data_IF_490253901170
#
_entry.id   IF_490253901170
#
_cell.length_a   1.000
_cell.length_b   1.000
_cell.length_c   1.000
_cell.angle_alpha   90.00
_cell.angle_beta   90.00
_cell.angle_gamma   90.00
#
_symmetry.space_group_name_H-M   'P 1'
#
loop_
_entity.id
_entity.type
_entity.pdbx_description
1 polymer ?
#
# COMPACT_ATOMS: atom_id res chain seq x y z
N UNK A 1 -19.15 -22.36 16.70
CA UNK A 1 -19.27 -21.89 15.26
C UNK A 1 -18.14 -23.07 14.80
N UNK A 2 -18.29 -24.15 13.52
CA UNK A 2 -17.17 -24.38 12.69
C UNK A 2 -16.68 -23.63 12.02
N UNK A 3 -15.87 -23.34 11.82
CA UNK A 3 -14.76 -22.21 11.42
C UNK A 3 -14.42 -22.51 10.13
N UNK A 4 -14.33 -23.76 10.12
CA UNK A 4 -13.90 -24.14 8.19
C UNK A 4 -15.07 -24.52 7.78
N UNK A 5 -16.21 -24.79 7.89
CA UNK A 5 -17.63 -24.82 7.24
C UNK A 5 -18.09 -23.40 7.12
N UNK A 6 -17.88 -22.15 7.97
CA UNK A 6 -18.40 -21.02 8.49
C UNK A 6 -17.48 -20.51 6.67
N UNK A 7 -15.98 -20.77 6.97
CA UNK A 7 -15.14 -19.60 5.93
C UNK A 7 -15.21 -20.76 4.70
N UNK A 8 -15.63 -21.78 4.46
CA UNK A 8 -16.06 -22.07 3.21
C UNK A 8 -17.36 -21.71 2.79
N UNK A 9 -18.19 -21.74 2.97
CA UNK A 9 -19.57 -20.71 2.71
C UNK A 9 -19.51 -19.65 2.69
N UNK A 10 -18.49 -18.87 2.88
CA UNK A 10 -18.15 -17.50 2.81
C UNK A 10 -17.17 -17.58 1.20
N UNK A 11 -16.42 -18.01 1.60
CA UNK A 11 -15.89 -18.18 0.37
C UNK A 11 -16.52 -18.56 -0.56
N UNK A 12 -17.26 -19.53 -0.91
CA UNK A 12 -18.58 -19.91 -2.10
C UNK A 12 -19.03 -19.07 -2.39
N UNK A 13 -20.07 -18.31 -1.42
CA UNK A 13 -20.37 -17.20 -1.93
C UNK A 13 -20.44 -15.62 -2.34
N UNK A 14 -18.15 -15.81 -1.91
CA UNK A 14 -17.86 -14.28 -2.22
C UNK A 14 -17.65 -15.09 -3.88
N UNK A 15 -17.18 -16.12 -4.14
CA UNK A 15 -17.17 -16.80 -5.41
C UNK A 15 -18.42 -16.79 -6.60
N UNK A 16 -19.56 -16.76 -5.90
CA UNK A 16 -20.40 -16.50 -6.60
C UNK A 16 -20.57 -15.42 -6.96
N UNK A 17 -20.78 -14.39 -5.89
CA UNK A 17 -20.88 -12.79 -6.72
C UNK A 17 -19.90 -12.57 -7.45
N UNK A 18 -18.57 -12.99 -7.28
CA UNK A 18 -17.62 -12.40 -8.12
C UNK A 18 -18.00 -12.46 -9.63
N UNK A 19 -18.58 -13.71 -10.31
CA UNK A 19 -19.03 -13.60 -11.45
C UNK A 19 -20.27 -12.44 -11.18
N UNK A 20 -20.78 -11.99 -10.91
CA UNK A 20 -22.04 -11.16 -11.22
C UNK A 20 -21.25 -9.31 -10.98
N UNK A 21 -20.08 -9.32 -10.39
CA UNK A 21 -19.25 -8.41 -10.21
C UNK A 21 -18.67 -8.07 -11.77
N UNK A 22 -18.34 -9.24 -12.03
CA UNK A 22 -16.96 -8.97 -13.44
C UNK A 22 -18.45 -8.43 -14.63
N UNK A 23 -19.75 -8.63 -14.49
CA UNK A 23 -20.62 -7.84 -15.58
C UNK A 23 -21.26 -6.89 -15.00
N UNK A 24 -20.93 -6.49 -14.09
CA UNK A 24 -21.62 -5.26 -12.81
C UNK A 24 -20.83 -4.16 -13.82
N UNK A 25 -22.23 -2.98 -14.42
CA UNK A 25 -21.87 -1.94 -14.97
C UNK A 25 -21.28 -0.39 -14.22
N UNK A 26 -20.20 0.07 -15.00
CA UNK A 26 -19.80 1.23 -13.83
C UNK A 26 -20.52 2.23 -13.32
N UNK A 27 -22.17 2.51 -14.17
CA UNK A 27 -23.07 3.17 -13.24
C UNK A 27 -23.76 2.31 -12.11
N UNK A 28 -23.51 0.71 -12.00
CA UNK A 28 -24.28 0.35 -11.16
C UNK A 28 -23.03 0.07 -9.67
N UNK A 29 -22.00 0.11 -10.09
CA UNK A 29 -20.43 0.44 -9.01
C UNK A 29 -20.27 1.48 -8.42
N UNK A 30 -20.86 2.51 -9.64
CA UNK A 30 -21.30 3.69 -8.50
C UNK A 30 -22.04 4.23 -8.18
N UNK A 31 -23.55 3.54 -8.03
CA UNK A 31 -24.34 3.55 -7.64
C UNK A 31 -24.22 3.26 -6.01
N UNK A 32 -23.63 1.81 -6.23
CA UNK A 32 -23.12 1.14 -4.96
C UNK A 32 -22.74 1.90 -3.77
N UNK A 33 -21.31 2.57 -4.63
CA UNK A 33 -20.57 3.81 -3.73
C UNK A 33 -21.00 4.78 -2.89
N UNK A 34 -21.98 5.21 -3.51
CA UNK A 34 -22.40 6.67 -3.67
C UNK A 34 -23.90 6.48 -2.29
N UNK A 35 -24.52 5.15 -2.95
CA UNK A 35 -25.37 4.34 -1.73
C UNK A 35 -24.93 4.42 -0.38
N UNK A 36 -23.69 3.62 -0.06
CA UNK A 36 -22.90 3.52 1.19
C UNK A 36 -22.33 4.92 1.91
N UNK A 37 -21.79 5.71 0.65
CA UNK A 37 -21.81 7.16 1.12
C UNK A 37 -22.96 7.91 1.98
N UNK A 38 -24.12 7.73 1.31
CA UNK A 38 -25.05 8.47 1.88
C UNK A 38 -25.57 7.48 3.34
N UNK A 39 -25.37 6.01 3.00
CA UNK A 39 -25.66 5.10 4.95
C UNK A 39 -24.80 5.88 5.86
N UNK A 40 -23.10 5.81 5.17
CA UNK A 40 -22.53 6.66 6.74
C UNK A 40 -22.84 8.01 6.94
N UNK A 41 -23.07 8.84 6.12
CA UNK A 41 -23.68 10.02 6.79
C UNK A 41 -24.94 10.09 7.26
N UNK A 42 -26.10 9.04 7.17
CA UNK A 42 -27.13 8.83 7.58
C UNK A 42 -26.90 8.23 8.99
N UNK A 43 -25.91 7.39 9.30
CA UNK A 43 -26.09 6.36 10.16
C UNK A 43 -24.93 6.78 11.35
N UNK A 44 -24.14 8.25 10.67
CA UNK A 44 -22.77 8.22 11.55
C UNK A 44 -22.73 8.44 12.70
N UNK A 45 -24.21 8.54 13.80
CA UNK A 45 -24.38 8.28 15.15
C UNK A 45 -24.21 6.77 15.74
N UNK A 46 -24.79 6.22 14.58
CA UNK A 46 -24.66 4.69 15.51
C UNK A 46 -23.39 3.93 14.91
N UNK A 47 -22.84 4.13 13.87
CA UNK A 47 -21.00 4.05 13.36
C UNK A 47 -20.61 4.51 14.61
N UNK A 48 -20.40 6.04 15.27
CA UNK A 48 -19.55 6.17 16.63
C UNK A 48 -20.14 5.58 17.90
N UNK A 49 -21.52 4.87 18.05
CA UNK A 49 -21.66 4.43 19.14
C UNK A 49 -21.71 2.95 19.35
N UNK A 50 -21.16 2.56 17.76
CA UNK A 50 -21.10 0.90 17.36
C UNK A 50 -18.90 1.40 17.89
N UNK A 51 -18.45 1.74 17.36
CA UNK A 51 -17.14 2.13 17.68
C UNK A 51 -16.78 2.82 18.93
N UNK A 52 -17.54 3.47 19.98
CA UNK A 52 -17.40 3.73 21.17
C UNK A 52 -17.34 2.36 22.01
N UNK A 53 -17.82 1.38 21.60
CA UNK A 53 -17.94 0.20 22.33
C UNK A 53 -16.62 -1.01 22.26
N UNK A 54 -15.75 -0.59 20.83
CA UNK A 54 -14.52 -1.18 20.47
C UNK A 54 -13.25 -0.35 21.61
N UNK A 55 -13.48 0.92 21.25
CA UNK A 55 -12.66 1.74 21.99
C UNK A 55 -12.57 1.22 23.90
N UNK A 56 -14.04 1.24 24.30
CA UNK A 56 -14.21 0.97 25.61
C UNK A 56 -12.98 -0.38 26.21
N UNK A 57 -13.69 -1.53 24.93
CA UNK A 57 -12.95 -2.73 25.46
C UNK A 57 -11.05 -2.27 25.06
N UNK A 58 -10.88 -1.79 24.03
CA UNK A 58 -9.23 -1.65 23.88
C UNK A 58 -8.69 -1.00 24.82
N UNK A 59 -9.44 0.20 25.46
CA UNK A 59 -8.87 0.60 26.74
C UNK A 59 -8.57 -0.72 27.79
N UNK A 60 -9.61 -0.84 28.05
CA UNK A 60 -9.96 -1.77 29.55
C UNK A 60 -8.65 -2.66 28.83
N UNK A 61 -8.45 -3.20 28.21
CA UNK A 61 -7.29 -4.17 27.18
C UNK A 61 -5.75 -3.54 27.59
N UNK A 62 -5.72 -2.28 28.34
CA UNK A 62 -4.51 -1.59 27.79
C UNK A 62 -3.68 -1.28 26.75
N UNK A 63 -4.85 -1.19 25.70
CA UNK A 63 -4.06 -0.92 24.16
C UNK A 63 -3.59 0.47 24.49
N UNK A 64 -2.20 0.50 23.59
CA UNK A 64 -1.62 1.92 23.58
C UNK A 64 -2.82 3.01 22.99
N UNK A 65 -2.19 4.54 23.10
CA UNK A 65 -2.88 5.88 22.42
C UNK A 65 -3.24 5.80 21.27
N UNK A 66 -2.18 5.38 20.43
CA UNK A 66 -1.79 5.37 19.15
C UNK A 66 -2.31 4.37 18.77
N UNK A 67 -2.29 3.04 19.32
CA UNK A 67 -3.33 1.88 18.57
C UNK A 67 -5.16 2.66 18.82
N UNK A 68 -5.84 3.25 19.68
CA UNK A 68 -6.74 3.60 20.59
C UNK A 68 -7.29 5.00 19.39
N UNK A 69 -6.19 5.44 18.91
CA UNK A 69 -6.05 6.79 17.71
C UNK A 69 -6.73 6.00 16.15
N UNK A 70 -5.99 5.05 16.09
CA UNK A 70 -6.30 4.62 14.45
C UNK A 70 -7.45 3.65 14.99
N UNK A 71 -8.21 3.12 15.73
CA UNK A 71 -9.27 2.57 15.80
C UNK A 71 -10.50 3.04 16.47
N UNK A 72 -10.12 5.10 16.08
CA UNK A 72 -11.11 5.70 16.45
C UNK A 72 -12.19 6.11 15.33
N UNK A 73 -13.34 6.28 15.12
CA UNK A 73 -14.12 6.69 14.21
C UNK A 73 -14.56 7.91 14.69
N UNK A 74 -13.90 9.25 14.46
CA UNK A 74 -14.08 10.58 14.57
C UNK A 74 -15.28 10.86 13.40
N UNK A 75 -16.15 12.61 13.41
CA UNK A 75 -16.46 12.79 13.09
C UNK A 75 -15.92 13.26 11.20
N UNK A 76 -14.03 13.56 11.59
CA UNK A 76 -13.04 13.75 10.39
C UNK A 76 -12.82 12.39 9.67
N UNK A 77 -13.12 11.05 10.54
CA UNK A 77 -13.19 9.95 9.97
C UNK A 77 -13.72 9.38 9.20
N UNK A 78 -15.55 9.72 9.52
CA UNK A 78 -16.27 8.93 8.59
C UNK A 78 -16.14 10.01 7.68
N UNK A 79 -15.91 11.67 7.90
CA UNK A 79 -16.19 12.30 6.67
C UNK A 79 -15.09 11.94 5.69
N UNK A 80 -13.77 11.70 6.15
CA UNK A 80 -12.82 11.02 4.91
C UNK A 80 -13.36 10.05 4.37
N UNK A 81 -14.21 8.89 4.55
CA UNK A 81 -14.40 7.54 4.48
C UNK A 81 -15.50 8.21 3.23
N UNK A 82 -16.54 9.42 3.52
CA UNK A 82 -17.39 9.59 2.57
C UNK A 82 -16.80 10.23 1.35
N UNK A 83 -15.75 10.95 1.36
CA UNK A 83 -14.69 11.59 0.28
C UNK A 83 -13.75 10.62 -0.60
N UNK A 84 -13.52 9.47 0.24
CA UNK A 84 -12.66 8.44 -0.58
C UNK A 84 -13.74 7.54 -1.12
N UNK A 85 -14.92 7.40 -0.52
CA UNK A 85 -15.84 6.67 -1.81
C UNK A 85 -16.69 7.09 -2.72
N UNK A 86 -16.94 8.68 -2.90
CA UNK A 86 -16.94 9.48 -3.76
C UNK A 86 -15.72 9.54 -4.80
N UNK A 87 -14.55 9.29 -4.29
CA UNK A 87 -13.23 10.36 -5.25
C UNK A 87 -13.64 8.71 -5.78
N UNK A 88 -13.20 7.35 -4.94
CA UNK A 88 -13.60 5.92 -5.86
C UNK A 88 -14.57 5.48 -7.29
N UNK A 89 -16.04 6.56 -6.74
CA UNK A 89 -16.56 6.43 -7.87
C UNK A 89 -16.14 7.05 -8.84
N UNK A 90 -15.38 8.52 -8.70
CA UNK A 90 -15.36 9.43 -10.04
C UNK A 90 -14.01 8.92 -10.84
N UNK A 91 -13.27 7.66 -10.19
CA UNK A 91 -12.25 7.19 -11.03
C UNK A 91 -12.83 6.40 -12.07
N UNK A 92 -12.15 6.47 -13.05
CA UNK A 92 -12.83 5.57 -14.60
C UNK A 92 -12.07 4.27 -14.09
N UNK A 93 -13.37 3.41 -14.70
CA UNK A 93 -13.33 2.33 -14.58
C UNK A 93 -12.74 1.40 -15.36
N UNK A 94 -11.80 0.57 -15.09
CA UNK A 94 -10.65 -0.53 -16.31
C UNK A 94 -11.34 -1.33 -16.55
N UNK A 95 -12.40 -2.17 -16.20
CA UNK A 95 -13.37 -3.44 -16.20
C UNK A 95 -13.91 -2.93 -18.10
N UNK A 96 -12.90 -4.33 -19.07
CA UNK A 96 -13.89 -4.39 -20.29
C UNK A 96 -12.59 -3.67 -21.30
N UNK A 97 -12.05 -2.35 -20.49
CA UNK A 97 -10.72 -1.98 -22.13
C UNK A 97 -10.45 -3.21 -22.55
N UNK A 98 -10.04 -2.96 -23.96
CA UNK A 98 -9.56 -3.84 -24.63
C UNK A 98 -8.93 -2.97 -25.59
N UNK A 99 -7.23 -3.00 -25.26
CA UNK A 99 -6.16 -2.58 -25.47
C UNK A 99 -5.57 -3.34 -26.41
N UNK A 100 -4.51 -2.74 -27.21
CA UNK A 100 -3.29 -3.06 -28.78
C UNK A 100 -3.86 -4.43 -29.15
N UNK A 101 -5.32 -4.26 -29.81
CA UNK A 101 -6.05 -4.65 -30.87
C UNK A 101 -5.10 -4.88 -32.41
N UNK A 102 -5.00 -6.23 -32.48
CA UNK A 102 -3.79 -5.95 -34.08
C UNK A 102 -4.02 -7.25 -34.62
N UNK A 103 -4.55 -7.35 -36.37
CA UNK A 103 -4.47 -7.77 -37.43
C UNK A 103 -2.97 -8.67 -36.87
N UNK A 104 -3.17 -10.22 -37.37
CA UNK A 104 -2.16 -11.36 -37.33
C UNK A 104 -2.17 -12.11 -38.98
N UNK A 105 -0.73 -12.38 -39.47
CA UNK A 105 -0.91 -13.05 -40.59
C UNK A 105 -1.64 -14.02 -40.99
N UNK A 106 -2.59 -14.24 -39.88
CA UNK A 106 -3.90 -15.50 -40.24
C UNK A 106 -5.11 -14.94 -40.00
N UNK A 107 -5.55 -13.57 -40.29
CA UNK A 107 -6.28 -12.56 -40.28
C UNK A 107 -7.30 -12.22 -38.96
N UNK A 108 -6.79 -12.86 -37.87
CA UNK A 108 -7.84 -12.76 -36.98
C UNK A 108 -7.16 -11.18 -36.40
N UNK A 109 -7.80 -11.03 -35.29
CA UNK A 109 -7.28 -9.72 -34.66
C UNK A 109 -6.80 -10.52 -33.12
N UNK A 110 -5.92 -9.89 -32.43
CA UNK A 110 -5.70 -9.96 -31.09
C UNK A 110 -5.39 -9.05 -30.40
N UNK A 111 -6.02 -9.14 -28.98
CA UNK A 111 -5.70 -7.80 -28.09
C UNK A 111 -6.30 -9.06 -26.40
N UNK A 112 -5.92 -7.43 -25.72
CA UNK A 112 -5.48 -8.10 -24.12
C UNK A 112 -7.38 -6.81 -23.48
N UNK A 113 -8.25 -8.07 -23.01
CA UNK A 113 -8.89 -7.03 -22.16
C UNK A 113 -8.57 -7.00 -20.73
N UNK A 114 -9.01 -5.79 -20.01
CA UNK A 114 -9.17 -5.84 -18.50
C UNK A 114 -10.19 -6.58 -17.88
N UNK A 115 -9.79 -7.21 -16.93
CA UNK A 115 -11.31 -8.01 -16.38
C UNK A 115 -10.82 -8.39 -14.62
N UNK A 116 -11.42 -8.42 -13.50
CA UNK A 116 -11.17 -8.51 -12.27
C UNK A 116 -10.41 -9.56 -11.80
N UNK A 117 -9.30 -9.57 -11.00
CA UNK A 117 -8.63 -10.99 -10.33
C UNK A 117 -10.16 -11.89 -9.66
N UNK A 118 -10.88 -11.22 -9.58
CA UNK A 118 -11.85 -12.47 -8.69
C UNK A 118 -12.42 -12.08 -7.40
N UNK A 119 -11.90 -12.68 -6.33
CA UNK A 119 -12.23 -12.55 -4.98
C UNK A 119 -11.11 -12.69 -4.39
N UNK A 120 -11.00 -10.88 -4.09
CA UNK A 120 -9.86 -10.71 -2.87
C UNK A 120 -9.76 -10.94 -1.49
N UNK A 121 -9.15 -11.38 -1.31
CA UNK A 121 -8.91 -11.62 0.93
C UNK A 121 -8.06 -10.64 0.95
N UNK A 122 -8.94 -9.35 2.19
CA UNK A 122 -7.95 -8.15 2.96
C UNK A 122 -7.73 -8.77 4.50
N UNK A 123 -6.66 -8.97 4.69
CA UNK A 123 -6.25 -9.26 6.48
C UNK A 123 -6.02 -7.42 6.97
N UNK A 124 -6.34 -7.18 8.07
CA UNK A 124 -6.16 -5.72 8.59
C UNK A 124 -6.27 -5.89 10.05
N UNK A 125 -5.50 -4.65 10.37
CA UNK A 125 -5.37 -4.19 11.88
C UNK A 125 -6.09 -3.03 11.77
N UNK A 126 -6.57 -3.01 13.55
CA UNK A 126 -7.21 -1.52 14.11
C UNK A 126 -7.59 -0.61 13.42
N UNK A 127 -8.10 -0.41 12.09
CA UNK A 127 -8.06 0.41 11.10
C UNK A 127 -10.14 0.25 10.80
N UNK A 128 -10.82 0.68 11.43
CA UNK A 128 -12.05 0.63 10.88
C UNK A 128 -12.45 1.14 9.27
N UNK A 129 -12.00 1.87 8.91
CA UNK A 129 -12.03 3.06 7.51
C UNK A 129 -10.77 1.57 6.72
N UNK A 130 -10.25 1.27 6.40
CA UNK A 130 -10.08 0.01 5.54
C UNK A 130 -10.98 -0.75 5.19
N UNK A 131 -12.01 -1.13 6.28
CA UNK A 131 -13.53 -1.94 5.78
C UNK A 131 -13.41 -1.57 4.25
N UNK A 132 -14.18 0.41 4.78
CA UNK A 132 -14.33 0.89 3.47
C UNK A 132 -13.84 1.11 2.14
N UNK A 133 -12.63 1.39 2.23
CA UNK A 133 -11.36 1.90 1.24
C UNK A 133 -11.04 0.51 0.59
N UNK A 134 -10.93 -1.00 1.06
CA UNK A 134 -11.09 -2.52 0.74
C UNK A 134 -11.99 -2.68 0.27
N UNK A 135 -13.53 -2.19 0.64
CA UNK A 135 -14.67 -2.66 0.11
C UNK A 135 -14.28 -1.91 -1.61
N UNK A 136 -14.71 -0.33 -1.63
CA UNK A 136 -14.70 0.30 -2.70
C UNK A 136 -13.75 -0.06 -3.52
N UNK A 137 -12.59 0.43 -3.40
CA UNK A 137 -11.58 -0.29 -4.23
C UNK A 137 -11.81 -1.53 -5.00
N UNK A 138 -12.38 -2.62 -4.25
CA UNK A 138 -12.76 -3.99 -4.83
C UNK A 138 -13.58 -4.07 -5.90
N UNK A 139 -15.17 -3.25 -5.01
CA UNK A 139 -16.14 -3.31 -6.02
C UNK A 139 -15.89 -2.12 -7.11
N UNK A 140 -15.25 -1.29 -7.49
CA UNK A 140 -14.86 -0.45 -8.32
C UNK A 140 -14.08 -1.20 -9.33
N UNK A 141 -13.32 -2.14 -9.18
CA UNK A 141 -12.45 -2.76 -10.13
C UNK A 141 -13.58 -4.31 -10.03
N UNK A 142 -14.38 -4.25 -10.05
CA UNK A 142 -15.33 -5.71 -10.24
C UNK A 142 -14.82 -6.51 -9.31
N UNK A 143 -14.34 -6.47 -8.43
CA UNK A 143 -14.21 -8.09 -7.65
C UNK A 143 -14.73 -7.80 -6.56
N UNK A 144 -15.39 -9.20 -6.13
CA UNK A 144 -15.66 -9.63 -4.25
C UNK A 144 -14.44 -9.81 -3.89
N UNK A 145 -14.93 -9.75 -2.71
CA UNK A 145 -13.73 -9.21 -1.59
C UNK A 145 -14.20 -10.03 -0.06
N UNK A 146 -13.30 -10.67 0.68
CA UNK A 146 -13.69 -10.84 1.84
C UNK A 146 -12.60 -10.16 2.87
N UNK A 147 -13.26 -9.81 3.91
CA UNK A 147 -12.48 -8.47 4.78
C UNK A 147 -12.49 -9.34 6.24
N UNK A 148 -11.22 -9.12 6.55
CA UNK A 148 -10.96 -9.53 7.55
C UNK A 148 -10.28 -8.99 8.73
N UNK A 149 -11.23 -8.02 9.03
CA UNK A 149 -9.91 -6.89 10.78
C UNK A 149 -9.92 -7.47 12.04
N UNK A 150 -8.98 -6.56 12.67
CA UNK A 150 -8.78 -6.95 13.70
C UNK A 150 -10.04 -7.44 14.57
N UNK A 151 -9.51 -7.78 15.73
CA UNK A 151 -10.44 -8.83 16.78
C UNK A 151 -11.00 -7.27 17.77
N UNK A 152 -10.27 -6.13 17.71
CA UNK A 152 -10.13 -4.82 18.95
C UNK A 152 -11.54 -3.79 17.63
N UNK A 153 -12.17 -4.35 16.55
CA UNK A 153 -12.95 -3.40 15.97
C UNK A 153 -13.82 -3.76 15.20
N UNK A 154 -14.78 -4.91 15.97
CA UNK A 154 -15.70 -6.10 15.52
C UNK A 154 -16.87 -5.63 15.17
N UNK A 155 -17.27 -4.76 16.25
CA UNK A 155 -18.42 -3.91 16.51
C UNK A 155 -18.53 -2.75 15.04
N UNK A 156 -17.17 -2.01 15.37
CA UNK A 156 -17.28 -0.80 13.72
C UNK A 156 -17.35 -1.67 12.58
N UNK A 157 -16.63 -2.64 12.49
CA UNK A 157 -16.43 -3.54 11.17
C UNK A 157 -18.00 -4.35 11.01
N UNK A 158 -18.51 -4.84 11.51
CA UNK A 158 -20.32 -5.17 11.79
C UNK A 158 -21.25 -4.08 11.01
N UNK A 159 -21.04 -3.45 12.15
CA UNK A 159 -21.72 -2.05 11.48
C UNK A 159 -21.54 -1.37 10.16
N UNK A 160 -20.27 -1.55 9.61
CA UNK A 160 -19.96 -0.56 8.35
C UNK A 160 -20.18 -1.99 7.37
N UNK A 161 -19.98 -3.25 7.24
CA UNK A 161 -20.63 -4.28 6.32
C UNK A 161 -22.09 -4.51 6.28
N UNK A 162 -22.88 -3.79 7.64
CA UNK A 162 -24.10 -3.65 6.78
C UNK A 162 -24.44 -2.41 6.06
N UNK A 163 -23.72 -1.50 6.45
CA UNK A 163 -23.95 -0.41 5.45
C UNK A 163 -23.75 -0.64 3.67
N UNK A 164 -22.53 -1.43 3.69
CA UNK A 164 -22.17 -1.88 2.41
C UNK A 164 -23.18 -2.67 1.67
N UNK A 165 -23.73 -3.21 2.32
CA UNK A 165 -24.88 -4.37 1.95
C UNK A 165 -26.08 -3.85 1.53
N UNK A 166 -26.53 -2.99 2.16
CA UNK A 166 -27.36 -1.73 1.93
C UNK A 166 -27.33 -0.92 0.73
N UNK A 167 -26.10 -0.41 0.51
CA UNK A 167 -25.75 0.23 -0.74
C UNK A 167 -25.65 -0.69 -2.12
N UNK A 168 -25.44 -1.85 -1.54
CA UNK A 168 -25.05 -2.86 -2.79
C UNK A 168 -26.59 -3.20 -3.10
N UNK A 169 -27.51 -3.94 -2.18
CA UNK A 169 -28.70 -4.05 -2.70
C UNK A 169 -29.17 -2.85 -3.50
N UNK A 170 -29.17 -1.42 -2.78
CA UNK A 170 -30.03 -0.48 -3.65
C UNK A 170 -29.41 -0.14 -5.08
N UNK A 171 -28.17 -0.84 -5.26
CA UNK A 171 -27.88 -0.65 -6.71
C UNK A 171 -27.90 -1.84 -7.42
N UNK A 172 -28.55 -2.88 -7.12
CA UNK A 172 -28.75 -4.24 -7.90
C UNK A 172 -27.72 -5.21 -7.48
N UNK A 173 -26.99 -4.98 -6.71
CA UNK A 173 -25.60 -5.96 -6.51
C UNK A 173 -25.72 -6.93 -5.80
N UNK A 174 -25.49 -8.01 -5.84
CA UNK A 174 -25.34 -9.08 -4.43
C UNK A 174 -24.12 -8.26 -3.14
N UNK A 175 -25.12 -8.36 -2.35
CA UNK A 175 -24.65 -8.04 -0.91
C UNK A 175 -23.62 -8.69 -0.78
N UNK A 176 -23.09 -10.24 -1.05
CA UNK A 176 -22.20 -10.94 -1.07
C UNK A 176 -20.44 -10.34 -1.55
N UNK A 177 -20.95 -10.01 -2.55
CA UNK A 177 -19.70 -8.64 -3.06
C UNK A 177 -18.57 -8.35 -2.38
N UNK A 178 -18.81 -7.99 -0.90
CA UNK A 178 -18.26 -7.34 0.50
C UNK A 178 -18.79 -8.47 1.65
N UNK A 179 -17.81 -9.15 1.55
CA UNK A 179 -18.32 -10.09 3.00
C UNK A 179 -17.28 -9.62 4.34
N UNK A 180 -17.65 -9.10 5.55
CA UNK A 180 -16.79 -9.09 6.86
C UNK A 180 -16.85 -10.50 7.74
N UNK A 181 -15.62 -11.25 8.16
CA UNK A 181 -15.63 -12.02 8.81
C UNK A 181 -16.19 -11.72 10.65
N UNK A 182 -17.32 -12.04 10.52
CA UNK A 182 -17.87 -12.04 11.48
C UNK A 182 -16.82 -12.43 13.06
N UNK A 183 -16.13 -12.95 13.05
CA UNK A 183 -15.37 -13.96 14.19
C UNK A 183 -14.02 -13.60 14.32
N UNK A 184 -13.57 -12.98 15.95
CA UNK A 184 -12.61 -12.71 16.28
C UNK A 184 -11.24 -14.11 16.34
N UNK A 185 -11.65 -15.36 16.13
CA UNK A 185 -10.94 -16.48 15.94
C UNK A 185 -9.95 -16.23 14.77
N UNK A 186 -8.40 -16.49 15.12
CA UNK A 186 -7.32 -16.85 14.39
C UNK A 186 -7.17 -17.59 13.39
N UNK A 187 -7.99 -19.02 13.73
CA UNK A 187 -8.04 -19.92 12.56
C UNK A 187 -8.89 -19.57 11.70
N UNK A 188 -9.96 -18.55 11.45
CA UNK A 188 -10.04 -17.49 10.35
C UNK A 188 -9.34 -17.14 9.45
N UNK A 189 -8.55 -16.48 9.85
CA UNK A 189 -7.39 -16.20 9.10
C UNK A 189 -6.64 -17.35 8.47
N UNK A 190 -6.22 -18.33 9.22
CA UNK A 190 -5.16 -19.28 8.29
C UNK A 190 -6.48 -19.77 7.28
N UNK A 191 -7.55 -20.29 7.47
CA UNK A 191 -8.63 -20.71 6.70
C UNK A 191 -8.04 -19.57 4.96
N UNK A 192 -8.28 -18.33 5.43
CA UNK A 192 -8.41 -17.38 4.30
C UNK A 192 -7.64 -17.68 3.19
N UNK A 193 -6.36 -17.46 3.81
CA UNK A 193 -5.28 -17.79 3.44
C UNK A 193 -4.76 -19.20 2.18
N UNK A 194 -5.37 -19.92 2.72
CA UNK A 194 -5.25 -21.65 2.20
C UNK A 194 -6.12 -21.86 1.43
N UNK A 195 -7.36 -21.04 0.60
CA UNK A 195 -8.93 -21.42 0.10
C UNK A 195 -8.96 -20.84 -1.24
N UNK A 196 -7.54 -21.60 -1.83
CA UNK A 196 -7.69 -21.40 -3.64
C UNK A 196 -8.23 -21.40 -4.20
N UNK A 197 -9.36 -22.26 -4.05
CA UNK A 197 -10.20 -22.30 -4.74
C UNK A 197 -11.27 -21.36 -5.07
N UNK A 198 -11.69 -20.51 -3.91
CA UNK A 198 -12.53 -19.55 -3.33
C UNK A 198 -11.92 -18.06 -3.63
N UNK A 199 -10.68 -18.05 -3.40
CA UNK A 199 -9.91 -16.54 -3.46
C UNK A 199 -8.68 -16.77 -4.21
N UNK A 200 -8.27 -15.97 -4.92
CA UNK A 200 -7.53 -15.63 -6.02
C UNK A 200 -6.16 -15.11 -5.77
N UNK A 201 -6.51 -14.05 -4.93
CA UNK A 201 -5.19 -13.05 -3.99
C UNK A 201 -5.50 -12.71 -2.61
N UNK A 202 -4.58 -12.48 -2.00
CA UNK A 202 -5.05 -11.65 -0.65
C UNK A 202 -4.02 -10.46 -0.48
N UNK A 203 -4.27 -9.45 0.50
CA UNK A 203 -3.45 -8.31 0.65
C UNK A 203 -3.63 -8.09 2.04
N UNK A 204 -2.47 -8.60 2.37
CA UNK A 204 -2.08 -7.84 3.87
C UNK A 204 -2.05 -6.51 4.23
N UNK A 205 -2.69 -5.67 5.76
CA UNK A 205 -2.53 -4.69 5.65
C UNK A 205 -2.25 -4.30 7.08
N UNK A 206 -1.39 -4.61 8.01
CA UNK A 206 -0.77 -4.98 9.04
C UNK A 206 0.48 -5.03 9.47
N UNK A 207 0.89 -5.15 10.82
CA UNK A 207 2.60 -5.45 10.84
C UNK A 207 3.21 -6.25 10.56
N UNK A 208 4.58 -6.37 10.66
CA UNK A 208 5.88 -6.61 10.33
C UNK A 208 5.13 -8.42 10.46
N UNK A 209 5.36 -8.65 11.93
CA UNK A 209 4.97 -9.87 12.29
C UNK A 209 3.60 -10.81 11.59
N UNK A 210 2.63 -10.18 11.37
CA UNK A 210 1.61 -10.50 10.88
C UNK A 210 2.07 -10.67 9.16
N UNK A 211 2.12 -10.05 8.81
CA UNK A 211 3.25 -10.13 6.95
C UNK A 211 4.00 -11.28 7.02
N UNK A 212 4.98 -11.47 7.69
CA UNK A 212 5.68 -12.40 8.16
C UNK A 212 5.35 -14.39 8.13
N UNK A 213 4.28 -14.08 9.00
CA UNK A 213 3.17 -15.21 9.08
C UNK A 213 1.94 -15.74 7.71
N UNK A 214 1.95 -14.84 7.66
CA UNK A 214 1.27 -15.22 6.04
C UNK A 214 1.69 -15.29 4.94
N UNK A 215 3.41 -14.58 4.94
CA UNK A 215 4.00 -14.88 3.68
C UNK A 215 4.81 -17.03 4.08
N UNK A 216 4.60 -17.42 5.11
CA UNK A 216 5.10 -18.61 5.49
C UNK A 216 3.93 -19.70 5.31
N UNK A 217 2.54 -18.89 5.54
CA UNK A 217 1.44 -20.22 6.01
C UNK A 217 0.76 -19.70 4.42
N UNK A 218 0.38 -18.79 4.14
CA UNK A 218 -0.43 -18.88 2.55
C UNK A 218 0.01 -19.78 1.57
N UNK A 219 -1.32 -20.17 0.63
CA UNK A 219 -1.58 -21.05 -0.39
C UNK A 219 -1.83 -19.95 -1.32
N UNK A 220 -2.49 -19.05 -1.21
CA UNK A 220 -3.07 -18.01 -2.08
C UNK A 220 -2.01 -16.71 -2.38
N UNK A 221 -1.93 -16.38 -3.61
CA UNK A 221 -0.58 -15.49 -3.95
C UNK A 221 -1.38 -14.14 -2.72
N UNK A 222 -0.33 -13.21 -2.83
CA UNK A 222 -0.16 -11.77 -2.25
C UNK A 222 0.23 -11.01 -2.98
N UNK A 223 -0.18 -9.73 -2.65
CA UNK A 223 -0.02 -8.62 -3.19
C UNK A 223 0.50 -7.60 -1.99
N UNK A 224 1.79 -7.87 -1.22
CA UNK A 224 2.24 -7.36 -0.27
C UNK A 224 3.87 -6.63 -0.14
N UNK A 225 3.98 -6.42 0.60
CA UNK A 225 5.30 -5.55 1.19
C UNK A 225 5.39 -5.48 2.73
N UNK A 226 6.71 -6.07 3.17
CA UNK A 226 6.95 -6.72 4.55
C UNK A 226 7.79 -5.13 5.08
N UNK A 227 8.59 -4.75 4.63
CA UNK A 227 9.33 -3.34 5.17
C UNK A 227 9.41 -2.38 4.03
N UNK A 228 9.69 -1.24 4.38
CA UNK A 228 10.06 0.45 3.87
C UNK A 228 11.14 0.60 4.01
N UNK A 229 12.59 -0.30 4.12
CA UNK A 229 14.10 0.20 4.18
C UNK A 229 14.02 1.00 2.94
N UNK A 230 13.34 2.64 3.08
CA UNK A 230 13.37 3.66 1.75
C UNK A 230 15.11 4.40 1.86
N UNK A 231 15.96 4.23 1.04
CA UNK A 231 16.89 5.32 0.70
C UNK A 231 17.17 6.16 0.00
N UNK A 232 17.66 7.85 -0.31
CA UNK A 232 18.19 8.92 -0.46
C UNK A 232 19.49 8.57 -0.96
N UNK A 233 19.96 8.75 -1.94
CA UNK A 233 21.47 8.61 -2.64
C UNK A 233 21.11 10.21 -2.90
N UNK A 234 22.31 10.60 -2.52
CA UNK A 234 22.99 12.58 -2.85
C UNK A 234 23.94 12.38 -3.59
N UNK A 235 24.05 11.94 -5.30
CA UNK A 235 25.18 12.34 -5.66
C UNK A 235 26.35 13.65 -5.97
N UNK A 236 27.20 13.13 -5.74
CA UNK A 236 28.09 14.37 -6.07
C UNK A 236 28.06 15.84 -7.10
N UNK A 237 27.17 15.51 -8.37
CA UNK A 237 26.50 16.37 -9.01
C UNK A 237 25.50 16.66 -8.54
N UNK A 238 24.94 16.96 -7.45
CA UNK A 238 23.48 17.03 -6.76
C UNK A 238 23.43 19.27 -6.31
N UNK A 239 22.47 19.38 -7.12
CA UNK A 239 22.32 20.85 -6.36
C UNK A 239 22.13 20.67 -5.05
N UNK A 240 22.79 21.08 -4.49
CA UNK A 240 22.32 21.55 -2.73
C UNK A 240 21.33 21.74 -2.24
N UNK A 241 20.34 22.87 -3.06
CA UNK A 241 19.52 23.11 -2.48
C UNK A 241 17.98 22.48 -2.66
N UNK A 242 17.90 21.19 -3.55
CA UNK A 242 17.15 20.42 -3.85
C UNK A 242 17.31 19.19 -2.99
N UNK A 243 18.90 18.98 -2.71
CA UNK A 243 19.13 17.72 -2.04
C UNK A 243 19.03 18.15 -0.42
N UNK A 244 18.79 19.38 0.05
CA UNK A 244 18.26 19.42 1.31
C UNK A 244 16.80 19.33 1.38
N UNK A 245 16.29 20.06 1.01
CA UNK A 245 14.72 20.00 0.02
C UNK A 245 14.11 17.99 0.69
N UNK A 246 14.73 17.40 -0.39
CA UNK A 246 14.50 16.27 -0.46
C UNK A 246 15.23 15.22 0.46
N UNK A 247 15.71 15.65 0.92
CA UNK A 247 16.16 14.70 2.27
C UNK A 247 15.58 14.67 3.44
N UNK A 248 15.45 16.24 3.85
CA UNK A 248 14.04 16.78 4.57
C UNK A 248 12.92 16.39 4.69
N UNK A 249 11.84 16.25 3.80
CA UNK A 249 11.12 15.55 3.23
C UNK A 249 10.99 14.22 3.38
N UNK A 250 11.49 13.79 2.61
CA UNK A 250 11.74 12.56 2.74
C UNK A 250 12.00 11.74 4.17
N UNK A 251 12.60 12.33 4.83
CA UNK A 251 12.57 11.62 6.33
C UNK A 251 11.72 12.52 7.24
N UNK A 252 11.47 13.25 7.60
CA UNK A 252 10.46 14.58 8.35
C UNK A 252 9.07 15.01 8.12
N UNK A 253 8.69 14.61 7.20
CA UNK A 253 7.47 14.89 6.06
C UNK A 253 6.10 13.75 7.17
N UNK A 254 6.67 12.72 7.39
CA UNK A 254 5.85 11.43 8.28
C UNK A 254 6.79 10.71 8.58
N UNK A 255 7.26 10.40 9.95
CA UNK A 255 8.31 9.01 10.51
C UNK A 255 7.53 7.78 9.94
N UNK A 256 6.35 7.37 10.36
CA UNK A 256 5.80 5.91 10.48
C UNK A 256 4.76 5.76 9.56
N UNK A 257 5.62 5.70 8.02
CA UNK A 257 5.58 5.42 6.74
C UNK A 257 6.63 4.51 6.10
N UNK A 258 5.71 3.33 5.23
CA UNK A 258 6.71 2.75 4.49
C UNK A 258 7.63 3.35 3.32
N UNK A 259 7.57 4.66 2.95
CA UNK A 259 8.10 5.37 1.80
C UNK A 259 8.96 6.49 2.82
N UNK A 260 9.42 6.24 4.08
CA UNK A 260 9.91 6.59 4.90
C UNK A 260 11.40 6.95 4.89
N UNK A 261 12.38 7.97 4.34
CA UNK A 261 13.55 7.72 4.13
C UNK A 261 14.36 6.94 5.65
N UNK A 262 14.95 5.72 4.96
CA UNK A 262 15.59 5.29 6.75
C UNK A 262 17.33 5.36 6.52
N UNK A 263 17.91 5.20 5.49
CA UNK A 263 18.77 5.61 5.07
C UNK A 263 19.22 6.41 3.96
N UNK A 264 20.19 7.39 4.31
CA UNK A 264 20.46 8.77 3.54
C UNK A 264 22.28 8.23 3.01
N UNK A 265 22.55 7.83 1.73
CA UNK A 265 23.82 7.96 1.17
C UNK A 265 24.00 9.11 0.66
N UNK A 266 25.41 9.59 1.24
CA UNK A 266 26.14 10.53 0.51
C UNK A 266 27.55 10.11 -0.45
N UNK A 267 27.13 11.08 -1.81
CA UNK A 267 28.93 10.53 -2.54
C UNK A 267 29.55 11.87 -1.88
N UNK A 268 30.87 10.95 -1.26
CA UNK A 268 32.27 11.39 -0.91
C UNK A 268 32.49 12.79 -1.29
N UNK A 269 32.52 12.97 -2.93
CA UNK A 269 32.81 14.32 -2.87
C UNK A 269 31.76 15.37 -2.44
N UNK A 270 30.57 15.35 -2.45
CA UNK A 270 29.59 16.32 -1.92
C UNK A 270 29.62 16.51 -0.53
N UNK A 271 29.64 15.53 0.43
CA UNK A 271 29.88 15.14 2.27
C UNK A 271 30.10 16.42 3.01
N UNK A 272 31.27 16.95 2.61
CA UNK A 272 31.44 17.77 3.47
C UNK A 272 30.84 19.39 3.00
N UNK A 273 29.73 19.39 2.14
CA UNK A 273 29.18 20.78 1.72
C UNK A 273 27.62 20.41 2.32
N UNK A 274 26.80 19.38 1.95
CA UNK A 274 25.54 18.54 2.40
C UNK A 274 25.58 18.48 3.72
N UNK A 275 26.43 17.48 4.32
CA UNK A 275 26.45 16.99 5.88
C UNK A 275 26.04 18.08 6.82
N UNK A 276 26.75 19.05 6.77
CA UNK A 276 26.33 20.17 7.93
C UNK A 276 25.72 21.16 7.94
N UNK A 277 24.77 21.58 7.05
CA UNK A 277 23.12 22.16 6.85
C UNK A 277 22.29 20.82 6.95
N UNK A 278 22.17 19.99 6.77
CA UNK A 278 21.49 18.72 6.68
C UNK A 278 21.47 18.33 8.20
N UNK A 279 22.56 18.21 8.52
CA UNK A 279 22.90 17.45 9.84
C UNK A 279 22.39 18.07 11.50
N UNK A 280 22.38 20.06 11.32
CA UNK A 280 21.50 20.77 12.01
C UNK A 280 20.30 20.60 11.84
N UNK A 281 19.74 20.47 10.23
CA UNK A 281 18.50 20.32 10.60
C UNK A 281 17.32 19.36 11.22
N UNK A 282 18.42 18.20 10.80
CA UNK A 282 17.85 17.07 11.74
C UNK A 282 17.72 16.89 12.95
N UNK A 283 19.14 17.79 13.83
CA UNK A 283 19.48 17.84 15.08
C UNK A 283 17.77 18.85 15.63
N UNK A 284 17.68 20.18 15.01
CA UNK A 284 16.62 20.95 15.55
C UNK A 284 15.35 20.18 15.29
N UNK A 285 15.35 18.94 14.70
CA UNK A 285 13.34 17.93 14.30
C UNK A 285 13.77 16.94 15.29
N UNK A 286 15.21 16.91 16.41
CA UNK A 286 15.05 16.08 16.79
C UNK A 286 15.61 14.54 16.38
N UNK A 287 15.83 14.76 15.29
CA UNK A 287 16.56 12.89 14.73
C UNK A 287 17.36 12.65 14.85
N UNK A 288 17.49 11.44 15.43
CA UNK A 288 18.94 10.39 15.82
C UNK A 288 19.44 10.18 14.51
N UNK A 289 20.90 10.53 14.93
CA UNK A 289 21.67 10.21 13.18
C UNK A 289 22.33 9.06 13.45
N UNK A 290 22.45 8.18 13.22
CA UNK A 290 23.30 7.04 13.05
C UNK A 290 24.31 6.83 12.13
N UNK A 291 25.58 7.15 12.01
CA UNK A 291 26.35 7.62 11.02
C UNK A 291 27.77 6.05 10.64
N UNK A 292 27.95 6.31 9.89
CA UNK A 292 29.53 5.56 9.66
C UNK A 292 30.41 6.47 9.88
N UNK A 293 31.35 5.93 9.93
CA UNK A 293 32.64 6.69 10.26
C UNK A 293 33.57 8.32 9.23
N UNK A 294 32.81 8.05 7.81
CA UNK A 294 33.30 8.99 7.74
C UNK A 294 32.13 10.36 7.48
N UNK A 295 30.65 9.71 7.69
CA UNK A 295 29.71 11.30 7.89
C UNK A 295 30.10 11.40 9.24
N UNK A 296 30.47 10.78 9.85
CA UNK A 296 30.99 11.00 11.65
C UNK A 296 31.89 12.07 11.74
N UNK A 297 33.09 11.83 10.93
CA UNK A 297 33.96 12.72 10.98
C UNK A 297 33.74 14.36 10.35
N UNK A 298 32.75 14.46 9.08
CA UNK A 298 32.15 15.53 8.72
C UNK A 298 31.34 16.15 9.60
N UNK A 299 30.14 15.97 10.26
CA UNK A 299 29.25 16.28 10.79
C UNK A 299 30.34 16.74 12.49
N UNK A 300 30.72 15.40 13.23
CA UNK A 300 31.57 16.32 14.41
C UNK A 300 32.85 17.60 14.35
N UNK A 301 32.86 17.85 12.81
CA UNK A 301 34.11 18.65 12.78
C UNK A 301 32.90 20.25 12.65
N UNK A 302 31.78 19.69 12.13
CA UNK A 302 30.66 21.03 12.00
C UNK A 302 29.63 21.09 13.51
N UNK A 303 29.84 20.72 14.80
CA UNK A 303 29.61 20.31 16.11
C UNK A 303 28.01 20.03 15.73
N UNK A 304 27.98 19.15 14.94
CA UNK A 304 26.74 18.61 14.87
C UNK A 304 26.60 17.14 15.81
N UNK A 305 25.86 16.89 16.46
CA UNK A 305 26.03 15.82 17.80
C UNK A 305 24.33 15.98 18.72
N UNK A 306 24.22 15.22 19.25
CA UNK A 306 24.71 13.63 19.36
C UNK A 306 24.62 12.64 18.38
N UNK A 307 25.80 12.15 18.23
CA UNK A 307 26.05 11.07 16.88
C UNK A 307 26.06 9.75 17.44
N UNK A 308 25.23 8.53 16.80
CA UNK A 308 25.17 7.37 17.21
C UNK A 308 26.44 6.63 16.22
N UNK A 309 27.21 5.76 16.54
CA UNK A 309 27.84 4.97 15.26
C UNK A 309 26.47 3.70 15.03
N UNK A 310 26.70 3.83 13.13
CA UNK A 310 25.83 2.90 12.71
C UNK A 310 26.51 1.46 12.98
N UNK A 311 25.49 0.72 12.82
CA UNK A 311 25.83 -0.78 12.73
C UNK A 311 25.63 -1.44 11.25
N UNK A 312 25.78 -2.53 11.29
CA UNK A 312 25.24 -3.18 9.99
C UNK A 312 23.58 -3.43 9.68
N UNK A 313 22.80 -4.10 10.94
CA UNK A 313 21.93 -3.80 11.81
C UNK A 313 20.96 -2.51 10.94
N UNK A 314 21.38 -1.47 11.48
CA UNK A 314 20.69 0.13 10.91
C UNK A 314 20.54 -0.08 9.23
N UNK A 315 21.62 -0.90 8.69
CA UNK A 315 21.18 -0.44 6.99
C UNK A 315 20.25 -1.58 6.97
N UNK A 316 19.71 -2.20 7.46
CA UNK A 316 18.37 -3.27 7.11
C UNK A 316 17.27 -3.23 8.15
N UNK A 317 17.54 -1.77 8.46
CA UNK A 317 16.11 -1.50 9.71
C UNK A 317 15.27 -0.74 8.73
N UNK A 318 13.92 -0.57 9.02
CA UNK A 318 12.81 0.37 8.60
C UNK A 318 11.87 0.65 10.35
N UNK A 319 12.74 1.94 11.02
CA UNK A 319 12.97 2.40 12.33
C UNK A 319 11.13 3.13 12.60
N UNK A 320 10.68 3.83 11.51
CA UNK A 320 9.23 4.24 11.55
C UNK A 320 9.39 5.38 12.88
N UNK A 321 10.49 5.62 12.86
CA UNK A 321 10.91 6.90 14.15
C UNK A 321 11.73 8.22 13.36
N UNK A 322 11.89 8.92 14.35
CA UNK A 322 12.73 9.94 13.81
C UNK A 322 14.09 9.19 14.04
N UNK A 323 14.94 8.68 13.75
CA UNK A 323 15.98 8.58 13.83
C UNK A 323 16.47 7.88 12.04
N UNK A 324 17.76 7.99 11.71
CA UNK A 324 18.08 8.13 10.22
C UNK A 324 19.85 7.83 10.77
N UNK A 325 19.98 6.49 9.74
CA UNK A 325 20.97 5.95 8.83
C UNK A 325 21.68 6.93 8.44
N UNK A 326 22.88 6.89 8.11
CA UNK A 326 23.63 8.08 7.08
C UNK A 326 24.66 7.07 6.88
N UNK A 327 25.27 6.99 5.41
CA UNK A 327 26.29 6.79 4.94
C UNK A 327 27.43 7.54 3.90
N UNK A 328 28.50 7.52 4.18
CA UNK A 328 29.59 8.58 3.11
C UNK A 328 29.50 6.80 1.80
N UNK A 329 29.60 7.06 0.93
CA UNK A 329 29.95 6.21 -0.66
C UNK A 329 30.71 6.57 -1.51
N UNK A 330 31.66 5.61 -2.08
CA UNK A 330 32.18 6.29 -3.02
C UNK A 330 31.54 6.28 -4.58
N UNK A 331 30.36 7.18 -4.39
CA UNK A 331 30.26 7.42 -5.69
C UNK A 331 28.45 6.48 -5.74
N UNK A 332 28.02 6.48 -7.12
CA UNK A 332 26.61 6.03 -7.73
C UNK A 332 27.23 4.69 -7.60
N UNK A 333 28.09 3.42 -7.94
CA UNK A 333 28.25 2.25 -8.12
C UNK A 333 28.37 1.84 -6.43
N UNK A 334 28.76 2.43 -5.96
CA UNK A 334 28.58 1.87 -4.40
C UNK A 334 27.12 2.10 -3.64
N UNK A 335 26.77 3.14 -4.08
CA UNK A 335 25.07 3.49 -3.36
C UNK A 335 24.36 2.83 -4.04
N UNK A 336 24.34 1.90 -5.56
CA UNK A 336 23.76 1.10 -6.29
C UNK A 336 23.86 -0.06 -5.71
N UNK A 337 25.17 -0.51 -5.35
CA UNK A 337 25.14 -1.74 -4.23
C UNK A 337 24.72 -1.80 -3.20
N UNK A 338 24.87 -0.71 -1.94
CA UNK A 338 24.00 -0.46 -1.11
C UNK A 338 22.33 -0.90 -0.77
N UNK A 339 22.23 0.08 -2.13
CA UNK A 339 20.37 -0.33 -2.11
C UNK A 339 20.14 -1.24 -2.53
N UNK A 340 20.51 -2.22 -3.24
CA UNK A 340 19.95 -3.42 -4.21
C UNK A 340 20.65 -4.38 -2.94
N UNK A 341 21.61 -4.14 -2.31
CA UNK A 341 22.07 -5.39 -1.00
C UNK A 341 21.13 -5.20 0.05
N UNK A 342 21.07 -3.81 1.13
CA UNK A 342 20.04 -3.82 1.97
C UNK A 342 18.74 -3.33 2.23
N UNK A 343 18.47 -2.80 0.43
CA UNK A 343 17.40 -2.05 0.73
C UNK A 343 15.74 -3.50 0.53
N UNK A 344 14.55 -2.73 0.70
CA UNK A 344 13.61 -3.82 0.75
C UNK A 344 12.69 -3.52 -0.46
N UNK A 345 13.49 -2.81 -1.93
CA UNK A 345 13.26 -3.23 -2.88
C UNK A 345 11.23 -2.31 -2.84
N UNK A 346 11.15 -1.19 -2.26
CA UNK A 346 10.05 -0.39 -1.62
C UNK A 346 10.08 0.79 -2.54
N UNK A 347 11.06 1.98 -2.03
CA UNK A 347 11.29 3.00 -3.32
C UNK A 347 12.49 3.41 -2.64
N UNK A 348 13.08 3.88 -3.45
CA UNK A 348 14.69 4.97 -3.49
C UNK A 348 14.45 5.86 -4.32
N UNK A 349 15.38 6.76 -3.99
CA UNK A 349 15.69 8.34 -4.82
C UNK A 349 16.95 8.46 -5.09
N UNK A 350 17.49 9.09 -6.20
CA UNK A 350 18.94 10.04 -6.29
C UNK A 350 18.13 11.15 -6.62
N UNK A 351 18.97 12.23 -5.77
CA UNK A 351 19.30 13.50 -6.54
C UNK A 351 20.50 13.94 -6.88
N UNK A 352 20.72 14.21 -8.58
CA UNK A 352 21.85 14.25 -8.76
C UNK A 352 20.90 16.05 -10.46
N UNK A 353 22.01 15.95 -11.06
CA UNK A 353 21.87 16.98 -12.14
C UNK A 353 22.47 16.58 -13.43
N UNK A 354 23.38 15.29 -13.32
CA UNK A 354 23.44 14.42 -14.44
C UNK A 354 22.68 13.59 -14.48
N UNK A 355 22.42 13.69 -16.06
CA UNK A 355 21.38 12.62 -16.50
C UNK A 355 21.45 11.32 -16.25
N UNK A 356 22.76 10.81 -17.06
CA UNK A 356 23.32 9.32 -17.59
C UNK A 356 23.42 9.32 -15.79
N UNK A 357 24.08 9.69 -15.28
CA UNK A 357 23.73 8.65 -13.50
C UNK A 357 22.50 8.51 -13.33
N UNK A 358 21.65 10.01 -13.10
CA UNK A 358 19.75 9.70 -13.11
C UNK A 358 19.11 8.51 -13.72
N UNK A 359 20.18 8.54 -15.27
CA UNK A 359 19.17 7.51 -16.05
C UNK A 359 19.67 5.77 -15.87
N UNK A 360 21.29 5.57 -15.34
CA UNK A 360 21.62 4.37 -14.69
C UNK A 360 20.85 3.99 -13.46
N UNK A 361 20.77 4.95 -12.34
CA UNK A 361 19.91 4.75 -10.84
C UNK A 361 18.47 4.21 -11.46
N UNK A 362 17.81 4.83 -12.14
CA UNK A 362 16.27 4.43 -11.99
C UNK A 362 16.72 3.01 -13.03
N UNK A 363 17.49 2.60 -14.12
CA UNK A 363 17.76 1.22 -14.44
C UNK A 363 18.19 -0.02 -13.50
N UNK A 364 19.26 0.28 -12.28
CA UNK A 364 20.01 -0.80 -11.91
C UNK A 364 19.69 -0.85 -10.55
N UNK A 365 18.65 0.59 -9.44
CA UNK A 365 18.05 0.11 -8.75
C UNK A 365 17.08 -0.59 -8.28
N UNK A 366 16.62 -1.82 -8.35
CA UNK A 366 15.56 -2.94 -8.27
C UNK A 366 14.88 -2.62 -6.89
N UNK A 367 14.34 -1.22 -7.24
CA UNK A 367 12.73 -1.02 -6.64
C UNK A 367 11.67 -0.78 -7.07
N UNK A 368 10.73 -0.57 -6.20
CA UNK A 368 9.13 -0.96 -6.58
C UNK A 368 8.89 0.63 -7.41
N UNK A 369 9.76 1.49 -6.45
CA UNK A 369 9.68 2.73 -6.85
C UNK A 369 10.54 3.87 -6.96
N UNK A 370 11.47 4.05 -8.14
CA UNK A 370 12.74 4.58 -8.02
C UNK A 370 12.13 5.73 -8.52
N UNK A 371 13.35 7.05 -8.04
CA UNK A 371 12.59 8.49 -8.17
C UNK A 371 14.08 9.46 -8.51
N UNK A 372 14.23 10.39 -9.19
CA UNK A 372 14.92 11.36 -9.60
C UNK A 372 14.79 12.73 -9.27
N UNK A 373 15.36 13.27 -8.39
CA UNK A 373 14.99 15.19 -7.17
C UNK A 373 14.02 15.13 -7.39
N UNK A 374 13.21 13.95 -6.18
CA UNK A 374 12.09 13.76 -5.54
C UNK A 374 12.17 13.22 -4.65
N UNK A 375 11.30 13.28 -3.72
CA UNK A 375 10.98 12.71 -2.38
C UNK A 375 10.67 11.41 -2.40
N UNK A 376 10.84 10.73 -1.47
CA UNK A 376 10.61 8.88 -1.51
C UNK A 376 8.95 8.88 -1.12
N UNK A 377 8.69 9.97 -0.63
CA UNK A 377 7.16 10.38 0.10
C UNK A 377 6.26 10.38 -1.01
N UNK A 378 6.77 10.33 -2.24
CA UNK A 378 5.68 10.59 -3.24
C UNK A 378 5.21 9.29 -3.63
N UNK A 379 5.85 8.00 -3.48
CA UNK A 379 5.85 6.73 -3.39
C UNK A 379 4.07 6.38 -2.43
N UNK A 380 2.65 7.15 -3.47
CA UNK A 380 1.62 7.07 -2.93
C UNK A 380 0.42 7.50 -4.07
N UNK A 381 -0.69 6.78 -3.68
CA UNK A 381 -1.23 6.21 -4.70
C UNK A 381 -1.99 7.65 -5.48
N UNK A 382 -2.01 8.22 -4.52
CA UNK A 382 -2.49 9.89 -4.96
C UNK A 382 -1.57 10.79 -5.89
N UNK A 383 -1.02 10.54 -5.24
CA UNK A 383 0.67 11.48 -6.15
C UNK A 383 0.81 10.78 -7.20
N UNK A 384 0.83 9.27 -7.32
CA UNK A 384 0.80 8.63 -8.65
C UNK A 384 -0.17 8.70 -9.70
N UNK A 385 -1.57 9.56 -9.11
CA UNK A 385 -2.85 9.68 -10.05
C UNK A 385 -3.43 8.72 -10.09
N UNK A 386 -3.54 7.52 -9.37
CA UNK A 386 -4.33 6.11 -9.40
C UNK A 386 -5.47 7.02 -7.85
N UNK A 387 -5.48 7.72 -7.79
CA UNK A 387 -6.71 8.30 -6.95
C UNK A 387 -7.11 7.44 -5.87
N UNK A 388 -6.16 6.36 -5.62
CA UNK A 388 -6.50 5.66 -4.33
C UNK A 388 -5.44 4.07 -4.29
N UNK A 389 -5.85 3.68 -3.53
CA UNK A 389 -4.54 2.80 -3.25
C UNK A 389 -4.96 1.56 -2.26
N UNK A 390 -4.89 0.09 -2.47
CA UNK A 390 -5.50 -0.43 -1.49
C UNK A 390 -4.29 -0.96 -0.46
N UNK A 391 -2.53 -0.97 -1.39
CA UNK A 391 -1.65 -0.86 -0.52
C UNK A 391 -0.76 -0.97 -1.86
N UNK A 392 0.93 -1.20 -1.02
CA UNK A 392 2.28 -1.14 -1.76
C UNK A 392 2.30 -2.39 -1.88
N UNK A 393 2.75 -2.53 -3.02
CA UNK A 393 3.93 -4.11 -3.45
C UNK A 393 5.14 -3.91 -3.97
N UNK A 394 6.00 -4.53 -3.38
CA UNK A 394 7.96 -4.88 -3.58
C UNK A 394 7.76 -5.79 -4.51
N UNK A 395 6.78 -6.95 -4.46
CA UNK A 395 6.82 -8.35 -5.60
C UNK A 395 7.28 -7.50 -7.04
N UNK A 396 7.83 -8.56 -7.44
CA UNK A 396 7.43 -8.22 -9.18
C UNK A 396 6.71 -8.84 -9.84
N UNK A 397 6.15 -9.73 -9.29
CA UNK A 397 5.40 -10.60 -10.55
C UNK A 397 3.43 -9.37 -10.08
N UNK A 398 3.16 -9.34 -10.60
CA UNK A 398 1.46 -8.80 -10.90
C UNK A 398 1.92 -7.17 -10.82
N UNK A 399 1.38 -6.46 -9.43
CA UNK A 399 1.51 -5.32 -9.34
C UNK A 399 2.42 -5.05 -8.22
N UNK A 400 3.05 -4.15 -8.57
CA UNK A 400 4.63 -3.37 -8.09
C UNK A 400 4.57 -2.13 -7.69
N UNK A 401 4.62 -1.49 -6.73
CA UNK A 401 4.55 0.02 -6.39
C UNK A 401 3.02 0.11 -5.57
N UNK A 402 2.63 1.57 -5.60
CA UNK A 402 1.28 1.68 -5.19
C UNK A 402 0.46 0.92 -5.98
N UNK A 403 -0.86 0.00 -5.44
CA UNK A 403 -2.00 -0.95 -6.46
C UNK A 403 -3.46 -0.12 -6.04
N UNK A 404 -3.67 0.55 -7.09
CA UNK A 404 -4.71 1.09 -7.35
C UNK A 404 -5.76 0.39 -7.93
N UNK A 405 -6.96 0.57 -8.92
CA UNK A 405 -7.96 -0.09 -9.37
C UNK A 405 -7.10 -1.01 -10.33
N UNK A 406 -6.30 -1.00 -11.24
CA UNK A 406 -5.72 -1.44 -12.46
C UNK A 406 -4.84 -2.45 -12.04
N UNK A 407 -3.79 -2.67 -10.59
CA UNK A 407 -3.64 -3.57 -9.65
C UNK A 407 -4.73 -4.84 -9.24
N UNK A 408 -5.88 -4.51 -8.90
CA UNK A 408 -6.79 -5.44 -8.54
C UNK A 408 -7.71 -5.92 -9.84
N UNK A 409 -6.99 -5.97 -11.01
CA UNK A 409 -7.45 -6.78 -12.49
C UNK A 409 -6.36 -7.01 -13.02
N UNK A 410 -6.56 -8.41 -13.90
CA UNK A 410 -5.40 -8.60 -15.11
C UNK A 410 -6.07 -8.67 -16.24
N UNK A 411 -5.21 -9.17 -17.04
CA UNK A 411 -5.05 -9.02 -19.07
C UNK A 411 -5.43 -10.12 -19.42
N UNK A 412 -6.82 -10.29 -20.19
CA UNK A 412 -6.88 -11.68 -20.68
C UNK A 412 -7.19 -11.82 -22.06
N UNK A 413 -6.38 -12.54 -22.80
CA UNK A 413 -6.52 -12.49 -24.39
C UNK A 413 -8.03 -12.32 -24.44
N UNK A 414 -8.60 -11.66 -26.44
CA UNK A 414 -9.29 -11.36 -26.29
C UNK A 414 -9.34 -11.86 -28.17
N UNK A 415 -9.65 -12.56 -29.11
CA UNK A 415 -9.32 -12.66 -30.18
C UNK A 415 -10.88 -12.95 -31.34
N UNK A 416 -10.37 -11.98 -32.17
CA UNK A 416 -12.13 -11.42 -32.89
C UNK A 416 -11.51 -12.29 -34.24
N UNK A 417 -12.62 -13.05 -34.78
CA UNK A 417 -11.88 -13.80 -36.40
C UNK A 417 -13.00 -13.53 -37.12
N UNK A 418 -13.21 -14.17 -38.33
CA UNK A 418 -14.49 -14.43 -39.58
C UNK A 418 -14.54 -15.33 -39.68
N UNK A 419 -14.03 -16.40 -38.86
CA UNK A 419 -13.96 -18.39 -38.97
C UNK A 419 -12.56 -18.88 -39.60
N UNK A 420 -11.72 -17.91 -39.75
CA UNK A 420 -10.16 -18.45 -39.60
C UNK A 420 -9.41 -19.89 -38.88
N UNK A 421 -9.40 -20.42 -39.47
CA UNK A 421 -8.83 -22.06 -38.64
C UNK A 421 -7.38 -21.81 -39.45
N UNK A 422 -6.45 -22.85 -38.02
CA UNK A 422 -5.41 -22.49 -38.00
C UNK A 422 -4.51 -23.67 -38.77
N UNK A 423 -3.61 -23.50 -40.06
CA UNK A 423 -2.77 -23.92 -40.89
C UNK A 423 -1.92 -25.29 -40.38
#
# INVERSE_FOLDING_TARGET
MDIDQYMTDLGRRARHASRAMARASTAAKNAALDAVARAIERDAQALKDANARDVACAREKGLDAAFIDRLTLSDNALKTMVEGLRQVASLADPIGEIGNLKYRPSGIQVGQMRVPLGVIGIIYESRPNVTIDAAALCLKSGNATILRGGSEALESNAALAKLIGEGLEAAGLPQDAVQVVATADRAAVGKLITMTEYVDVIVPRGGKSLIERLINEARVPMIKHLDGICHVYVDDRADLAKALTVCDNAKTHRYGTCNTMETLLVASGIAATLLPPLGKLYRDKQVELRVDAAARAVLAEAGVGPLVDATDEDWHTEYLAPVLAIKVVDGLDAAIEHINHYGSHHTDAIVTEDHDRAMRFLREVDSASVMVNASTRFADGFEFGLGAEIGISNDKLHARGPVGLEGLTSLKYVVLGHGEGRQ
#
